data_IF_423312440697
#
_entry.id   IF_423312440697
#
_cell.length_a   1.000
_cell.length_b   1.000
_cell.length_c   1.000
_cell.angle_alpha   90.00
_cell.angle_beta   90.00
_cell.angle_gamma   90.00
#
_symmetry.space_group_name_H-M   'P 1'
#
loop_
_entity.id
_entity.type
_entity.pdbx_description
1 polymer ?
#
# COMPACT_ATOMS: atom_id res chain seq x y z
N UNK A 1 -2.40 37.18 13.20
CA UNK A 1 -0.90 37.26 12.19
C UNK A 1 0.07 37.34 12.95
N UNK A 2 0.78 36.09 13.02
CA UNK A 2 2.30 36.54 13.83
C UNK A 2 2.94 34.75 13.82
N UNK A 3 3.60 34.47 12.56
CA UNK A 3 4.56 33.10 12.02
C UNK A 3 5.50 33.51 13.39
N UNK A 4 5.90 32.34 14.13
CA UNK A 4 7.20 32.28 14.69
C UNK A 4 7.70 30.99 14.54
N UNK A 5 8.18 31.00 13.50
CA UNK A 5 9.16 29.97 12.56
C UNK A 5 10.41 30.03 13.76
N UNK A 6 10.73 28.63 14.76
CA UNK A 6 12.58 28.19 14.56
C UNK A 6 13.37 28.39 15.48
N UNK A 7 13.75 26.95 16.07
CA UNK A 7 14.89 26.78 16.70
C UNK A 7 15.15 26.20 17.88
N UNK A 8 15.28 25.37 18.28
CA UNK A 8 16.94 24.54 19.42
C UNK A 8 16.25 25.10 20.60
N UNK A 9 15.84 23.70 21.87
CA UNK A 9 16.28 23.50 22.88
C UNK A 9 16.65 21.92 22.35
N UNK A 10 17.26 21.83 22.50
CA UNK A 10 18.26 19.91 22.93
C UNK A 10 18.70 19.84 24.17
N UNK A 11 18.08 20.48 24.92
CA UNK A 11 18.43 20.91 26.28
C UNK A 11 17.73 20.67 27.79
N UNK A 12 16.37 20.45 27.45
CA UNK A 12 15.53 20.14 28.99
C UNK A 12 14.93 18.30 28.43
N UNK A 13 15.68 17.10 28.20
CA UNK A 13 15.12 15.89 28.89
C UNK A 13 16.36 15.70 29.28
N UNK A 14 16.04 16.08 30.69
CA UNK A 14 17.03 15.89 31.97
C UNK A 14 15.98 14.26 32.97
N UNK A 15 16.45 13.08 32.14
CA UNK A 15 17.19 12.34 33.22
C UNK A 15 16.10 11.44 33.68
N UNK A 16 15.54 10.61 33.38
CA UNK A 16 14.86 9.23 34.09
C UNK A 16 14.88 8.28 33.31
N UNK A 17 15.81 7.67 32.53
CA UNK A 17 16.44 6.40 32.66
C UNK A 17 17.27 5.78 33.46
N UNK A 18 16.83 5.14 34.11
CA UNK A 18 17.18 4.11 35.00
C UNK A 18 18.26 3.27 33.91
N UNK A 19 20.11 3.60 34.00
CA UNK A 19 20.69 3.45 33.03
C UNK A 19 21.67 2.35 34.03
N UNK A 20 21.23 1.24 33.75
CA UNK A 20 22.16 -0.17 34.55
C UNK A 20 22.92 0.29 35.02
N UNK A 21 23.97 0.70 35.79
CA UNK A 21 25.51 1.26 36.10
C UNK A 21 26.50 0.51 35.49
N UNK A 22 26.32 -0.90 35.10
CA UNK A 22 27.15 -2.39 35.30
C UNK A 22 27.96 -2.90 34.19
N UNK A 23 27.53 -1.79 33.71
CA UNK A 23 28.72 -2.35 31.58
C UNK A 23 29.54 -1.23 31.09
N UNK A 24 29.95 -0.95 31.89
CA UNK A 24 31.35 -0.63 31.43
C UNK A 24 32.69 -1.02 31.90
N UNK A 25 32.89 -2.38 32.59
CA UNK A 25 34.00 -2.58 32.66
C UNK A 25 34.71 -2.78 31.24
N UNK A 26 35.84 -1.78 30.95
CA UNK A 26 36.94 -1.65 29.84
C UNK A 26 37.66 -2.38 30.43
N UNK A 27 37.48 -3.70 30.19
CA UNK A 27 39.25 -4.70 30.11
C UNK A 27 40.14 -4.61 29.05
N UNK A 28 40.90 -3.61 29.46
CA UNK A 28 42.24 -3.25 28.36
C UNK A 28 42.67 -4.59 28.45
N UNK A 29 42.67 -5.48 28.39
CA UNK A 29 43.20 -6.62 28.43
C UNK A 29 43.43 -7.48 27.31
N UNK A 30 41.94 -8.02 26.36
CA UNK A 30 41.53 -8.94 25.88
C UNK A 30 41.79 -8.11 24.44
N UNK A 31 42.48 -7.11 23.71
CA UNK A 31 42.09 -6.32 21.94
C UNK A 31 43.39 -6.79 21.79
N UNK A 32 44.09 -7.28 22.36
CA UNK A 32 45.66 -8.09 21.41
C UNK A 32 45.67 -9.27 20.75
N UNK A 33 44.79 -10.49 21.23
CA UNK A 33 44.81 -10.93 19.72
C UNK A 33 43.79 -10.92 18.73
N UNK A 34 44.36 -10.68 17.26
CA UNK A 34 44.30 -10.55 16.30
C UNK A 34 42.94 -11.47 15.98
N UNK A 35 43.09 -12.55 15.88
CA UNK A 35 41.57 -13.79 16.19
C UNK A 35 39.98 -12.56 16.94
N UNK A 36 40.76 -12.86 17.78
CA UNK A 36 39.31 -11.95 18.38
C UNK A 36 38.92 -10.76 17.84
N UNK A 37 39.61 -9.78 17.62
CA UNK A 37 39.29 -8.40 16.74
C UNK A 37 38.56 -8.93 15.54
N UNK A 38 39.55 -9.95 14.62
CA UNK A 38 38.62 -10.73 13.72
C UNK A 38 37.41 -11.26 13.61
N UNK A 39 37.26 -11.62 14.79
CA UNK A 39 35.58 -12.57 15.21
C UNK A 39 34.67 -11.54 15.28
N UNK A 40 35.05 -10.08 15.91
CA UNK A 40 34.34 -9.06 16.55
C UNK A 40 33.88 -8.25 14.77
N UNK A 41 35.04 -8.06 14.15
CA UNK A 41 34.68 -7.47 12.80
C UNK A 41 34.00 -8.21 11.72
N UNK A 42 34.19 -10.13 12.03
CA UNK A 42 33.30 -10.75 11.60
C UNK A 42 31.26 -10.79 11.93
N UNK A 43 31.87 -10.71 13.10
CA UNK A 43 30.36 -10.58 13.93
C UNK A 43 29.37 -9.12 13.76
N UNK A 44 30.16 -8.13 13.26
CA UNK A 44 29.61 -6.46 13.40
C UNK A 44 29.22 -6.85 11.70
N UNK A 45 30.19 -7.15 10.68
CA UNK A 45 29.73 -7.35 9.32
C UNK A 45 28.62 -8.10 8.66
N UNK A 46 28.38 -9.34 9.72
CA UNK A 46 27.60 -10.04 9.64
C UNK A 46 26.04 -9.09 10.45
N UNK A 47 26.95 -8.70 11.60
CA UNK A 47 24.87 -8.09 12.30
C UNK A 47 24.94 -6.91 10.99
N UNK A 48 25.24 -6.27 10.61
CA UNK A 48 25.05 -5.13 9.53
C UNK A 48 24.98 -6.10 8.42
N UNK A 49 25.18 -6.79 8.00
CA UNK A 49 24.77 -7.47 6.69
C UNK A 49 23.01 -8.59 6.74
N UNK A 50 23.43 -8.67 7.98
CA UNK A 50 21.39 -9.75 8.81
C UNK A 50 21.48 -8.63 9.07
N UNK A 51 20.91 -7.30 9.70
CA UNK A 51 20.59 -6.18 9.81
C UNK A 51 19.44 -6.15 8.39
N UNK A 52 18.85 -7.68 8.13
CA UNK A 52 17.63 -6.43 6.73
C UNK A 52 16.89 -5.70 7.41
N UNK A 53 17.10 -4.85 5.86
CA UNK A 53 16.11 -3.30 6.23
C UNK A 53 15.45 -3.18 7.28
N UNK A 54 15.69 -2.30 7.58
CA UNK A 54 14.74 -1.76 8.95
C UNK A 54 13.22 -2.05 7.75
N UNK A 55 12.00 -2.66 8.13
CA UNK A 55 11.21 -2.47 7.34
C UNK A 55 10.68 -1.19 7.16
N UNK A 56 10.16 -0.56 6.42
CA UNK A 56 9.41 0.72 6.37
C UNK A 56 8.51 0.70 7.21
N UNK A 57 8.07 1.26 7.99
CA UNK A 57 6.66 1.29 8.33
C UNK A 57 5.35 1.30 8.00
N UNK A 58 4.34 0.14 7.76
CA UNK A 58 3.38 0.33 7.08
C UNK A 58 2.93 1.65 6.76
N UNK A 59 2.26 1.83 5.57
CA UNK A 59 1.69 2.90 4.94
C UNK A 59 0.43 3.34 5.23
N UNK A 60 -0.38 2.57 6.09
CA UNK A 60 -1.61 2.03 6.07
C UNK A 60 -1.58 1.67 7.54
N UNK A 61 -2.62 2.07 8.86
CA UNK A 61 -2.39 1.65 9.89
C UNK A 61 -3.35 0.55 9.84
N UNK A 62 -4.57 0.37 8.91
CA UNK A 62 -5.27 -0.52 8.79
C UNK A 62 -6.46 -0.67 7.53
N UNK A 63 -7.01 -1.03 6.58
CA UNK A 63 -7.39 -1.30 5.38
C UNK A 63 -8.54 -0.26 5.46
N UNK A 64 -9.22 0.35 6.84
CA UNK A 64 -10.55 1.61 6.36
C UNK A 64 -9.62 2.62 6.25
N UNK A 65 -8.32 2.63 6.17
CA UNK A 65 -7.50 4.34 5.64
C UNK A 65 -6.97 3.82 4.64
N UNK A 66 -7.29 2.90 4.11
CA UNK A 66 -6.69 3.01 2.29
C UNK A 66 -8.05 2.78 1.56
N UNK A 67 -9.54 2.85 1.82
CA UNK A 67 -11.16 3.39 1.13
C UNK A 67 -10.55 5.02 1.81
N UNK A 68 -10.59 5.02 2.56
CA UNK A 68 -10.26 7.26 3.24
C UNK A 68 -9.67 7.72 2.02
N UNK A 69 -8.13 6.95 2.56
CA UNK A 69 -7.47 7.94 1.00
C UNK A 69 -7.30 8.08 -0.30
N UNK A 70 -8.54 6.77 -0.55
CA UNK A 70 -8.84 6.97 -1.82
C UNK A 70 -10.16 7.27 -2.30
N UNK A 71 -10.68 7.68 -1.46
CA UNK A 71 -12.44 8.48 -1.21
C UNK A 71 -11.67 10.22 -1.19
N UNK A 72 -11.00 10.56 -0.21
CA UNK A 72 -10.16 12.15 -0.36
C UNK A 72 -9.12 12.31 -1.64
N UNK A 73 -9.02 11.53 -2.32
CA UNK A 73 -8.33 11.88 -3.50
C UNK A 73 -9.26 11.99 -4.71
N UNK A 74 -10.22 10.87 -5.29
CA UNK A 74 -11.49 11.27 -5.59
C UNK A 74 -11.99 12.77 -6.07
N UNK A 75 -12.23 12.77 -4.69
CA UNK A 75 -12.99 14.09 -4.27
C UNK A 75 -11.99 15.93 -4.70
N UNK A 76 -11.03 15.13 -4.85
CA UNK A 76 -9.85 15.99 -5.17
C UNK A 76 -9.81 16.29 -6.95
N UNK A 77 -10.74 17.53 -7.81
CA UNK A 77 -10.87 17.77 -8.94
C UNK A 77 -9.55 17.96 -9.70
N UNK A 78 -8.71 17.20 -9.51
CA UNK A 78 -7.36 16.80 -10.45
C UNK A 78 -7.55 15.15 -10.95
N UNK A 79 -7.55 15.19 -12.98
CA UNK A 79 -7.19 14.28 -13.43
C UNK A 79 -5.94 13.23 -13.19
N UNK A 80 -4.97 13.62 -12.39
CA UNK A 80 -3.64 12.87 -11.87
C UNK A 80 -3.99 12.25 -10.49
N UNK A 81 -5.39 12.13 -9.82
CA UNK A 81 -5.61 11.88 -8.58
C UNK A 81 -5.86 10.24 -9.10
N UNK A 82 -6.80 9.97 -10.45
CA UNK A 82 -6.40 8.58 -10.92
C UNK A 82 -5.80 7.64 -10.59
N UNK A 83 -4.41 8.24 -10.87
CA UNK A 83 -3.03 7.61 -11.10
C UNK A 83 -2.63 7.54 -9.22
N UNK A 84 -2.38 8.45 -8.73
CA UNK A 84 -2.55 8.15 -7.26
C UNK A 84 -3.30 7.38 -6.50
N UNK A 85 -4.94 7.08 -6.95
CA UNK A 85 -5.30 6.04 -6.45
C UNK A 85 -5.06 4.69 -6.45
N UNK A 86 -4.63 4.53 -8.10
CA UNK A 86 -4.17 3.17 -7.75
C UNK A 86 -2.70 2.64 -7.52
N UNK A 87 -1.97 3.75 -6.84
CA UNK A 87 -0.91 3.71 -6.20
C UNK A 87 -0.89 3.10 -4.86
N UNK A 88 -2.09 3.96 -4.10
CA UNK A 88 -2.44 3.87 -3.20
C UNK A 88 -3.23 1.87 -2.93
N UNK A 89 -3.98 1.62 -4.20
CA UNK A 89 -3.84 0.34 -3.85
C UNK A 89 -3.51 -1.02 -3.95
N UNK A 90 -1.94 -0.61 -5.39
CA UNK A 90 -0.76 -1.29 -5.07
C UNK A 90 -0.03 -1.49 -3.84
N UNK A 91 -0.01 -0.55 -2.94
CA UNK A 91 1.05 -0.77 -1.64
C UNK A 91 -0.47 -1.12 -1.33
N UNK A 92 -1.39 -0.82 -0.35
CA UNK A 92 -2.60 -2.09 0.12
C UNK A 92 -2.76 -3.22 -0.50
N UNK A 93 -2.19 -3.69 -1.23
CA UNK A 93 -2.09 -5.26 -1.68
C UNK A 93 -1.19 -5.75 -1.31
N UNK A 94 0.43 -5.24 -0.81
CA UNK A 94 1.23 -5.76 -0.45
C UNK A 94 1.31 -5.93 0.90
N UNK A 95 0.26 -4.18 1.65
CA UNK A 95 0.13 -4.81 3.34
C UNK A 95 -1.03 -5.67 3.55
N UNK A 96 -2.20 -5.74 2.35
CA UNK A 96 -3.38 -6.14 3.26
C UNK A 96 -3.90 -7.61 2.43
N UNK A 97 -2.65 -7.95 2.05
CA UNK A 97 -2.94 -9.05 0.37
C UNK A 97 -4.31 -10.31 0.68
N UNK A 98 -4.64 -10.15 1.76
CA UNK A 98 -6.05 -10.75 2.08
C UNK A 98 -7.39 -10.26 2.51
N UNK A 99 -6.95 -8.94 2.36
CA UNK A 99 -8.30 -8.34 3.11
C UNK A 99 -9.38 -8.42 1.57
N UNK A 100 -10.13 -9.00 1.67
CA UNK A 100 -11.64 -8.74 0.74
C UNK A 100 -12.27 -7.48 0.41
N UNK A 101 -12.21 -6.48 1.78
CA UNK A 101 -12.31 -5.21 1.85
C UNK A 101 -11.58 -4.16 0.77
N UNK A 102 -10.27 -4.43 0.72
CA UNK A 102 -9.62 -3.43 0.27
C UNK A 102 -9.80 -3.77 -1.15
N UNK A 103 -9.75 -5.28 -1.83
CA UNK A 103 -9.97 -5.95 -2.94
C UNK A 103 -11.10 -5.08 -3.88
N UNK A 104 -12.04 -5.62 -2.86
CA UNK A 104 -13.39 -5.15 -3.09
C UNK A 104 -13.53 -3.44 -3.64
N UNK A 105 -13.05 -2.62 -2.64
CA UNK A 105 -12.63 -1.35 -2.74
C UNK A 105 -12.37 -0.77 -3.95
N UNK A 106 -11.06 -1.19 -4.42
CA UNK A 106 -10.42 -1.46 -5.43
C UNK A 106 -11.15 -1.56 -6.98
N UNK A 107 -11.81 -3.04 -6.25
CA UNK A 107 -12.77 -2.81 -7.78
C UNK A 107 -13.92 -2.13 -8.36
N UNK A 108 -14.27 -1.20 -6.65
CA UNK A 108 -15.16 -0.63 -6.93
C UNK A 108 -14.79 0.55 -7.88
N UNK A 109 -13.66 1.06 -7.52
CA UNK A 109 -12.86 2.72 -8.01
C UNK A 109 -12.39 2.33 -9.30
N UNK A 110 -12.03 1.16 -9.53
CA UNK A 110 -11.33 0.68 -11.03
C UNK A 110 -12.94 1.15 -12.29
N UNK A 111 -13.76 0.33 -11.87
CA UNK A 111 -15.06 0.58 -12.45
C UNK A 111 -15.32 1.63 -12.22
N UNK A 112 -15.29 2.51 -11.56
CA UNK A 112 -15.90 4.24 -11.89
C UNK A 112 -15.16 5.00 -12.70
N UNK A 113 -13.91 4.43 -13.50
CA UNK A 113 -13.06 5.17 -14.50
C UNK A 113 -12.60 3.92 -15.63
N UNK A 114 -13.59 2.77 -16.07
CA UNK A 114 -12.97 1.79 -16.73
C UNK A 114 -11.95 1.80 -17.83
N UNK A 115 -12.34 2.93 -18.72
CA UNK A 115 -11.70 3.28 -20.02
C UNK A 115 -10.08 3.72 -19.48
N UNK A 116 -9.65 4.06 -18.44
CA UNK A 116 -8.30 5.07 -18.08
C UNK A 116 -7.34 4.03 -17.81
N UNK A 117 -6.37 3.81 -18.97
CA UNK A 117 -4.86 3.03 -18.33
C UNK A 117 -4.38 4.10 -17.68
N UNK A 118 -4.28 4.24 -15.80
CA UNK A 118 -3.92 5.20 -15.17
C UNK A 118 -2.60 4.63 -14.75
N UNK A 119 -1.63 3.70 -15.62
CA UNK A 119 -0.51 3.15 -14.59
C UNK A 119 0.97 3.57 -15.21
N UNK A 120 1.57 4.24 -14.73
CA UNK A 120 3.03 4.42 -15.41
C UNK A 120 3.82 2.63 -15.43
N UNK A 121 3.34 2.17 -14.61
CA UNK A 121 4.16 1.24 -14.75
C UNK A 121 3.16 -0.22 -15.34
N UNK A 122 2.02 0.29 -15.36
CA UNK A 122 1.04 -0.87 -16.42
C UNK A 122 0.70 -0.24 -17.52
N UNK A 123 1.31 0.83 -18.38
CA UNK A 123 0.32 1.75 -19.49
C UNK A 123 -0.81 0.66 -20.39
N UNK A 124 -0.35 -0.67 -20.52
CA UNK A 124 -0.87 -1.40 -21.55
C UNK A 124 -2.14 -2.02 -20.87
N UNK A 125 -2.30 -2.23 -19.36
CA UNK A 125 -3.73 -2.74 -18.81
C UNK A 125 -4.94 -1.27 -18.80
N UNK A 126 -6.27 -1.72 -19.09
CA UNK A 126 -7.10 -0.67 -18.17
C UNK A 126 -7.72 -0.67 -16.88
N UNK A 127 -7.93 0.00 -16.69
CA UNK A 127 -8.85 -0.26 -15.11
C UNK A 127 -10.09 -1.51 -15.18
N UNK A 128 -10.97 -1.36 -16.31
CA UNK A 128 -11.55 -2.81 -16.15
C UNK A 128 -10.74 -3.96 -16.21
N UNK A 129 -9.77 -4.03 -17.20
CA UNK A 129 -9.33 -5.50 -17.15
C UNK A 129 -8.75 -5.92 -15.52
N UNK A 130 -8.11 -4.66 -15.05
CA UNK A 130 -7.71 -4.79 -13.91
C UNK A 130 -8.65 -5.60 -12.60
N UNK A 131 -9.58 -4.46 -13.21
CA UNK A 131 -11.18 -4.65 -11.98
C UNK A 131 -11.52 -6.30 -12.31
N UNK A 132 -11.82 -6.84 -13.26
CA UNK A 132 -12.15 -8.51 -13.65
C UNK A 132 -10.93 -9.24 -12.91
N UNK A 133 -9.69 -9.31 -13.19
CA UNK A 133 -8.34 -9.48 -12.41
C UNK A 133 -8.69 -9.63 -10.98
N UNK A 134 -9.49 -8.81 -10.48
CA UNK A 134 -9.39 -8.63 -9.26
C UNK A 134 -10.72 -9.30 -8.52
N UNK A 135 -11.79 -9.29 -9.56
CA UNK A 135 -12.99 -10.48 -9.18
C UNK A 135 -12.67 -11.39 -9.44
N UNK A 136 -12.08 -11.75 -10.48
CA UNK A 136 -11.52 -13.40 -10.22
C UNK A 136 -10.51 -13.87 -9.04
N UNK A 137 -10.35 -13.39 -8.71
CA UNK A 137 -8.90 -12.95 -7.53
C UNK A 137 -10.13 -13.59 -6.19
N UNK A 138 -11.00 -12.54 -6.53
CA UNK A 138 -11.89 -12.49 -5.22
C UNK A 138 -13.09 -13.40 -4.97
N UNK A 139 -13.23 -14.15 -5.93
CA UNK A 139 -14.06 -15.28 -6.04
C UNK A 139 -13.59 -16.46 -5.73
N UNK A 140 -12.24 -16.61 -5.79
CA UNK A 140 -11.32 -17.65 -5.16
C UNK A 140 -10.83 -17.69 -3.92
N UNK A 141 -11.34 -16.72 -3.36
CA UNK A 141 -10.81 -16.36 -1.80
C UNK A 141 -11.69 -16.52 -1.02
N UNK A 142 -11.46 -17.30 -0.11
CA UNK A 142 -12.79 -17.69 1.62
C UNK A 142 -12.69 -16.26 1.88
N UNK A 143 -13.57 -15.13 1.63
CA UNK A 143 -14.00 -14.01 2.37
C UNK A 143 -15.33 -13.97 2.85
N UNK A 144 -15.40 -12.82 3.93
CA UNK A 144 -17.07 -12.91 4.13
C UNK A 144 -17.65 -12.86 3.47
N UNK A 145 -19.07 -13.40 3.45
CA UNK A 145 -20.24 -12.97 3.04
C UNK A 145 -20.96 -11.66 1.82
N UNK A 146 -20.65 -10.94 2.83
CA UNK A 146 -20.89 -9.81 2.31
C UNK A 146 -19.90 -8.92 1.47
N UNK A 147 -19.07 -9.27 1.63
CA UNK A 147 -17.34 -9.40 0.46
C UNK A 147 -17.85 -9.96 -0.90
N UNK A 148 -18.42 -10.96 -0.88
CA UNK A 148 -18.45 -12.44 -2.21
C UNK A 148 -19.79 -11.75 -2.68
N UNK A 149 -20.54 -11.13 -1.80
CA UNK A 149 -22.03 -10.86 -2.12
C UNK A 149 -22.16 -9.69 -3.06
N UNK A 150 -21.04 -8.42 -2.72
CA UNK A 150 -20.97 -7.08 -3.42
C UNK A 150 -19.38 -7.29 -4.64
N UNK A 151 -18.73 -8.20 -4.42
CA UNK A 151 -18.26 -8.96 -5.50
C UNK A 151 -19.24 -9.38 -6.90
N UNK A 152 -20.14 -10.60 -6.44
CA UNK A 152 -21.71 -10.41 -7.48
C UNK A 152 -21.64 -9.71 -7.92
N UNK A 153 -22.68 -8.53 -6.93
CA UNK A 153 -22.73 -6.72 -7.23
C UNK A 153 -22.45 -6.31 -8.44
N UNK A 154 -20.65 -6.20 -8.55
CA UNK A 154 -19.80 -5.46 -9.32
C UNK A 154 -19.53 -6.19 -10.73
N UNK A 155 -19.69 -7.79 -10.73
CA UNK A 155 -19.41 -8.02 -11.68
C UNK A 155 -21.16 -7.99 -12.72
N UNK A 156 -22.10 -8.58 -11.67
CA UNK A 156 -23.33 -7.71 -12.41
C UNK A 156 -23.45 -6.70 -13.00
N UNK A 157 -23.12 -5.40 -12.51
CA UNK A 157 -22.86 -4.18 -12.73
C UNK A 157 -21.93 -3.99 -14.26
N UNK A 158 -20.94 -4.55 -14.36
CA UNK A 158 -19.90 -4.54 -15.29
C UNK A 158 -21.11 -5.87 -16.71
N UNK A 159 -21.37 -6.95 -16.45
CA UNK A 159 -22.01 -7.71 -17.55
C UNK A 159 -23.20 -6.65 -18.07
N UNK A 160 -24.28 -5.72 -17.26
CA UNK A 160 -25.02 -5.47 -17.75
C UNK A 160 -24.83 -3.78 -18.37
N UNK A 161 -23.06 -3.43 -18.19
CA UNK A 161 -22.80 -2.11 -18.71
C UNK A 161 -22.91 -2.57 -19.82
N UNK A 162 -21.93 -3.80 -20.16
CA UNK A 162 -21.58 -4.38 -21.80
C UNK A 162 -22.95 -4.58 -22.60
N UNK A 163 -23.78 -5.04 -22.01
CA UNK A 163 -25.24 -5.78 -22.62
C UNK A 163 -25.37 -4.13 -23.17
N UNK A 164 -25.68 -3.00 -22.15
CA UNK A 164 -26.37 -1.63 -22.90
C UNK A 164 -25.61 -1.23 -23.83
N UNK A 165 -24.12 -1.56 -23.28
CA UNK A 165 -23.13 -0.83 -25.35
C UNK A 165 -23.47 -1.50 -26.31
N UNK A 166 -23.75 -2.92 -26.15
CA UNK A 166 -23.70 -3.85 -27.61
C UNK A 166 -25.21 -3.40 -27.98
N UNK A 167 -26.12 -3.29 -27.43
CA UNK A 167 -27.63 -2.99 -27.85
C UNK A 167 -27.44 -1.58 -28.59
N UNK A 168 -26.66 -0.69 -28.08
CA UNK A 168 -26.82 0.99 -28.86
C UNK A 168 -25.46 0.71 -29.97
N UNK A 169 -24.53 -0.20 -30.21
CA UNK A 169 -24.04 -0.01 -31.07
C UNK A 169 -25.21 -1.17 -32.43
N UNK A 170 -25.71 -1.43 -31.59
CA UNK A 170 -26.71 -2.79 -32.35
C UNK A 170 -27.50 -1.45 -33.04
N UNK A 171 -27.96 -0.76 -32.43
CA UNK A 171 -29.31 0.34 -32.89
C UNK A 171 -29.00 1.56 -33.91
N UNK A 172 -27.81 1.63 -33.58
CA UNK A 172 -27.04 2.64 -34.71
C UNK A 172 -26.90 2.03 -36.16
N UNK A 173 -26.74 0.95 -35.91
CA UNK A 173 -26.38 -0.30 -37.52
C UNK A 173 -27.90 -0.71 -38.00
N UNK A 174 -29.06 -0.36 -37.51
CA UNK A 174 -29.84 -0.52 -38.00
C UNK A 174 -30.92 0.77 -39.07
N UNK A 175 -30.48 1.90 -38.73
CA UNK A 175 -31.42 2.91 -38.41
C UNK A 175 -30.32 3.30 -39.95
N UNK A 176 -29.40 2.74 -40.63
CA UNK A 176 -28.20 2.96 -41.90
C UNK A 176 -29.27 1.99 -43.22
#
# INVERSE_FOLDING_TARGET
>A
MRIVTGKTSFAELSRHSTWNSNQLKRSDEDDRDPATVLDQIGNNILRLTTQTAKQEPPLFSSPYEVELACRFVRDAADPDALILMREIFEAAFVEFPKSGFVILSAIQYLLAFPSESTLLVHPNETNAEKADELLLKISKMKVPFDVQFMGFLSEKLIEQSQKSREVQKSELNVSS
#
